data_IF_994530450862
#
_entry.id   IF_994530450862
#
_cell.length_a   1.000
_cell.length_b   1.000
_cell.length_c   1.000
_cell.angle_alpha   90.00
_cell.angle_beta   90.00
_cell.angle_gamma   90.00
#
_symmetry.space_group_name_H-M   'P 1'
#
loop_
_entity.id
_entity.type
_entity.pdbx_description
1 polymer ?
#
# COMPACT_ATOMS: atom_id res chain seq x y z
N UNK A 1 14.57 -15.24 -3.10
CA UNK A 1 13.13 -15.37 -2.92
C UNK A 1 13.01 -14.43 -1.72
N UNK A 2 11.89 -13.29 -2.03
CA UNK A 2 11.63 -11.82 -1.51
C UNK A 2 10.83 -12.30 -0.01
N UNK A 3 11.01 -12.04 1.28
CA UNK A 3 9.92 -12.25 1.55
C UNK A 3 8.68 -11.13 1.76
N UNK A 4 7.62 -11.15 1.65
CA UNK A 4 6.68 -10.94 1.96
C UNK A 4 6.63 -10.13 3.70
N UNK A 5 5.59 -9.14 3.74
CA UNK A 5 5.26 -8.67 4.89
C UNK A 5 4.11 -8.42 5.04
N UNK A 6 2.92 -8.77 6.23
CA UNK A 6 1.66 -8.56 6.54
C UNK A 6 1.34 -7.40 7.21
N UNK A 7 0.68 -6.72 7.36
CA UNK A 7 0.25 -5.58 8.19
C UNK A 7 -1.48 -5.27 7.70
N UNK A 8 -2.06 -4.66 8.93
CA UNK A 8 -3.38 -3.91 9.23
C UNK A 8 -3.11 -2.65 8.56
N UNK A 9 -3.72 -2.15 7.51
CA UNK A 9 -3.61 -0.64 6.65
C UNK A 9 -5.17 -0.56 6.07
N UNK A 10 -4.77 1.11 6.47
CA UNK A 10 -5.96 2.10 6.00
C UNK A 10 -5.90 2.65 4.74
N UNK A 11 -7.07 2.40 4.28
CA UNK A 11 -6.80 2.71 2.71
C UNK A 11 -7.18 4.51 2.70
N UNK A 12 -6.41 5.56 1.97
CA UNK A 12 -6.56 6.97 2.00
C UNK A 12 -5.71 7.65 0.87
N UNK A 13 -6.07 8.94 1.42
CA UNK A 13 -5.61 9.81 -0.37
C UNK A 13 -4.25 10.36 0.24
N UNK A 14 -3.12 9.64 -0.83
CA UNK A 14 -1.95 10.14 -1.04
C UNK A 14 -2.01 11.83 -0.23
N UNK A 15 -2.72 12.38 -0.90
CA UNK A 15 -2.90 13.93 0.12
C UNK A 15 -4.13 13.71 0.01
N UNK A 16 -4.13 13.87 2.23
CA UNK A 16 -5.50 14.13 2.50
C UNK A 16 -6.16 15.08 2.80
N UNK A 17 -5.22 16.37 2.34
CA UNK A 17 -5.93 17.38 2.45
C UNK A 17 -6.81 17.99 0.93
N UNK A 18 -6.24 17.17 0.01
CA UNK A 18 -6.50 17.37 -1.53
C UNK A 18 -8.28 16.85 -1.40
N UNK A 19 -8.05 16.14 -0.95
CA UNK A 19 -9.69 14.91 -0.46
C UNK A 19 -9.56 14.26 -1.99
N UNK A 20 -8.76 13.85 -2.78
CA UNK A 20 -8.88 13.38 -4.15
C UNK A 20 -7.80 12.79 -4.45
N UNK A 21 -7.24 12.51 -5.55
CA UNK A 21 -6.79 11.77 -6.87
C UNK A 21 -6.08 10.23 -5.54
N UNK A 22 -4.48 9.67 -6.12
CA UNK A 22 -3.76 8.45 -5.27
C UNK A 22 -4.75 8.37 -4.11
N UNK A 23 -4.96 6.77 -4.05
CA UNK A 23 -5.27 6.12 -3.09
C UNK A 23 -3.80 5.18 -2.54
N UNK A 24 -4.00 4.98 -1.07
CA UNK A 24 -2.67 4.75 -0.85
C UNK A 24 -2.46 4.20 0.70
N UNK A 25 -2.05 2.83 0.89
CA UNK A 25 -1.97 2.52 2.70
C UNK A 25 -1.14 2.73 2.63
N UNK A 26 -0.38 2.94 4.15
CA UNK A 26 0.81 3.58 4.75
C UNK A 26 1.47 1.95 5.22
N UNK A 27 2.67 2.16 5.05
CA UNK A 27 3.31 1.07 5.38
C UNK A 27 4.34 1.37 6.59
N UNK A 28 4.33 0.13 7.63
CA UNK A 28 4.46 0.28 8.65
C UNK A 28 5.86 0.61 8.50
N UNK A 29 6.58 1.47 9.68
CA UNK A 29 8.25 1.50 9.36
C UNK A 29 9.02 0.81 9.63
N UNK A 30 8.84 -0.68 10.25
CA UNK A 30 9.02 -2.00 10.44
C UNK A 30 9.15 -3.13 9.51
N UNK A 31 8.57 -2.41 8.71
CA UNK A 31 8.44 -3.57 7.17
C UNK A 31 9.17 -2.64 5.87
N UNK A 32 9.57 -1.53 6.25
CA UNK A 32 10.21 -0.85 4.91
C UNK A 32 11.64 -1.78 4.56
N UNK A 33 12.56 -2.10 5.75
CA UNK A 33 13.49 -2.60 5.33
C UNK A 33 13.24 -3.79 4.99
N UNK A 34 12.51 -4.70 5.61
CA UNK A 34 12.20 -5.82 4.73
C UNK A 34 11.84 -6.10 3.21
N UNK A 35 11.47 -4.95 2.81
CA UNK A 35 10.63 -4.41 1.06
C UNK A 35 11.61 -3.71 0.56
N UNK A 36 12.13 -3.56 1.02
CA UNK A 36 13.86 -2.84 -0.13
C UNK A 36 14.35 -1.50 0.24
N UNK A 37 13.97 -1.20 1.49
CA UNK A 37 14.22 0.05 2.06
C UNK A 37 13.30 1.11 1.24
N UNK A 38 13.39 2.28 1.34
CA UNK A 38 12.73 3.49 1.21
C UNK A 38 12.98 4.22 -0.39
N UNK A 39 12.84 3.02 -0.96
CA UNK A 39 13.03 3.28 -3.11
C UNK A 39 11.57 2.95 -3.14
N UNK A 40 11.42 3.60 -4.37
CA UNK A 40 10.35 3.52 -4.97
C UNK A 40 10.07 2.28 -6.21
N UNK A 41 9.49 1.31 -6.06
CA UNK A 41 9.65 -0.14 -7.00
C UNK A 41 8.21 -0.62 -6.89
N UNK A 42 7.81 -1.61 -7.78
CA UNK A 42 7.15 -2.42 -7.95
C UNK A 42 6.77 -3.56 -6.96
N UNK A 43 5.70 -4.03 -6.03
CA UNK A 43 5.08 -4.74 -5.21
C UNK A 43 3.78 -5.39 -5.71
N UNK A 44 4.04 -6.63 -5.05
CA UNK A 44 2.68 -7.60 -5.34
C UNK A 44 2.48 -8.33 -4.04
N UNK A 45 1.00 -7.59 -3.87
CA UNK A 45 0.22 -8.78 -2.89
C UNK A 45 -1.00 -8.65 -2.82
N UNK A 46 -1.92 -8.63 -1.64
CA UNK A 46 -3.37 -9.09 -1.75
C UNK A 46 -3.85 -7.81 -0.78
N UNK A 47 -5.43 -7.55 -1.04
CA UNK A 47 -6.09 -6.73 -0.47
C UNK A 47 -6.99 -7.64 0.33
N UNK A 48 -6.96 -8.08 1.61
CA UNK A 48 -8.31 -8.97 2.14
C UNK A 48 -8.06 -9.84 1.29
N UNK A 49 -6.89 -10.70 1.18
CA UNK A 49 -7.09 -11.98 0.26
C UNK A 49 -7.23 -11.62 -1.26
N UNK A 50 -7.29 -10.83 -1.84
CA UNK A 50 -7.39 -10.37 -3.21
C UNK A 50 -5.81 -9.69 -3.79
N UNK A 51 -5.64 -10.51 -4.45
CA UNK A 51 -4.64 -10.06 -5.74
C UNK A 51 -4.54 -8.66 -6.04
N UNK A 52 -3.05 -7.99 -6.14
CA UNK A 52 -3.13 -6.87 -6.56
C UNK A 52 -1.81 -6.42 -6.79
N UNK A 53 -1.30 -5.28 -7.96
CA UNK A 53 -0.08 -4.79 -7.90
C UNK A 53 0.22 -3.68 -7.62
N UNK A 54 1.23 -2.74 -6.89
CA UNK A 54 1.38 -1.43 -6.43
C UNK A 54 2.60 -1.06 -6.92
N UNK A 55 3.08 0.45 -6.15
CA UNK A 55 4.14 0.89 -6.23
C UNK A 55 4.60 1.68 -5.13
N UNK A 56 5.99 1.62 -4.54
CA UNK A 56 6.10 1.84 -3.24
C UNK A 56 6.07 3.54 -3.40
N UNK A 57 6.39 4.42 -2.63
CA UNK A 57 6.62 6.23 -2.41
C UNK A 57 6.62 6.77 -1.30
N UNK A 58 7.52 7.30 -0.90
CA UNK A 58 7.73 8.15 0.28
C UNK A 58 6.39 8.94 0.39
N UNK A 59 6.16 9.47 1.32
CA UNK A 59 5.10 10.65 1.49
C UNK A 59 6.07 12.01 2.50
N UNK A 60 5.19 12.57 2.78
CA UNK A 60 5.69 13.98 3.04
C UNK A 60 5.62 13.43 4.94
N UNK A 61 6.91 14.04 5.72
CA UNK A 61 6.78 13.18 7.10
C UNK A 61 7.41 12.24 7.35
N UNK A 62 7.94 11.82 6.28
CA UNK A 62 9.04 10.37 6.24
C UNK A 62 8.62 8.81 6.37
N UNK A 63 6.96 9.36 6.48
CA UNK A 63 6.38 7.67 5.93
C UNK A 63 6.25 7.18 4.87
N UNK A 64 6.14 5.98 4.82
CA UNK A 64 6.40 4.83 3.66
C UNK A 64 4.96 4.84 2.89
N UNK A 65 4.89 4.19 1.88
CA UNK A 65 3.39 4.15 1.79
C UNK A 65 3.10 3.40 0.05
N UNK A 66 2.08 2.23 -0.43
CA UNK A 66 1.94 1.73 -1.66
C UNK A 66 0.62 2.35 -2.07
N UNK A 67 0.73 2.79 -3.14
CA UNK A 67 -0.26 2.91 -3.92
C UNK A 67 -1.21 1.91 -4.69
N UNK A 68 -2.69 2.10 -5.04
CA UNK A 68 -3.43 1.11 -4.90
C UNK A 68 -4.67 1.95 -6.03
N UNK A 69 -4.54 0.98 -7.06
CA UNK A 69 -5.51 1.45 -8.26
C UNK A 69 -7.41 1.38 -7.90
N UNK A 70 -7.88 2.41 -8.68
CA UNK A 70 -9.60 2.08 -8.17
C UNK A 70 -9.96 0.33 -8.81
N UNK A 71 -8.97 0.15 -9.69
CA UNK A 71 -9.39 -1.32 -10.22
C UNK A 71 -9.18 -2.54 -8.88
N UNK A 72 -7.78 -1.76 -8.17
CA UNK A 72 -7.92 -2.75 -7.20
C UNK A 72 -8.58 -3.19 -5.91
N UNK A 73 -8.68 -1.78 -5.61
CA UNK A 73 -10.14 -1.46 -4.66
C UNK A 73 -11.60 -2.10 -4.83
N UNK A 74 -12.00 -1.73 -5.90
CA UNK A 74 -13.08 -1.77 -6.36
C UNK A 74 -13.12 -3.60 -6.82
N UNK A 75 -12.17 -4.43 -7.24
CA UNK A 75 -11.74 -6.10 -6.97
C UNK A 75 -12.01 -6.29 -5.39
N UNK A 76 -11.05 -5.64 -4.61
CA UNK A 76 -11.14 -5.90 -3.04
C UNK A 76 -12.73 -5.57 -2.32
N UNK A 77 -13.19 -5.04 -3.40
CA UNK A 77 -14.72 -4.09 -2.75
C UNK A 77 -14.36 -3.50 -1.60
N UNK A 78 -13.39 -2.85 -1.60
CA UNK A 78 -13.01 -1.56 -0.83
C UNK A 78 -12.47 0.03 -0.85
N UNK A 79 -13.43 0.65 -0.26
CA UNK A 79 -13.29 2.02 -0.55
C UNK A 79 -12.16 3.17 0.41
N UNK A 80 -12.22 4.14 0.28
CA UNK A 80 -11.74 4.96 1.03
C UNK A 80 -11.87 5.38 2.48
N UNK A 81 -10.94 5.24 3.59
CA UNK A 81 -11.38 4.67 4.76
C UNK A 81 -11.39 3.36 5.51
N UNK A 82 -11.32 2.61 4.65
CA UNK A 82 -11.70 1.41 4.97
C UNK A 82 -10.02 0.41 5.45
N UNK A 83 -10.41 -0.37 6.26
CA UNK A 83 -9.32 -1.17 6.75
C UNK A 83 -9.41 -2.44 6.01
N UNK A 84 -8.00 -2.79 5.65
CA UNK A 84 -7.49 -4.11 5.12
C UNK A 84 -6.47 -4.68 5.39
N UNK A 85 -6.58 -6.19 5.37
CA UNK A 85 -5.29 -6.89 5.46
C UNK A 85 -4.67 -6.92 4.54
N UNK A 86 -3.51 -6.57 4.61
CA UNK A 86 -2.32 -6.27 3.55
C UNK A 86 -0.90 -7.30 3.66
N UNK A 87 -1.03 -7.69 2.31
CA UNK A 87 0.34 -8.59 2.14
C UNK A 87 1.27 -8.03 0.96
N UNK A 88 2.18 -7.53 1.14
CA UNK A 88 3.31 -7.06 0.01
C UNK A 88 4.60 -8.12 0.13
N UNK A 89 4.97 -7.95 -1.46
CA UNK A 89 5.97 -8.98 -1.81
C UNK A 89 6.86 -8.26 -2.80
N UNK A 90 8.24 -7.95 -3.19
CA UNK A 90 9.04 -7.57 -3.87
C UNK A 90 8.88 -8.94 -5.40
N UNK A 91 8.40 -8.37 -6.56
CA UNK A 91 8.55 -9.63 -7.74
C UNK A 91 9.72 -10.37 -7.83
#
# INVERSE_FOLDING_TARGET
MVEGVRFSGRIEFFDPEAGKGLAVIEIPTEHVATLGGRQQFRVTGTLDGTPFTGSTMARKGGSFCVAVSKAALASAGLGMGDQAEVTLARP
#
